data_IF_443071861699
#
_entry.id   IF_443071861699
#
_cell.length_a   1.000
_cell.length_b   1.000
_cell.length_c   1.000
_cell.angle_alpha   90.00
_cell.angle_beta   90.00
_cell.angle_gamma   90.00
#
_symmetry.space_group_name_H-M   'P 1'
#
loop_
_entity.id
_entity.type
_entity.pdbx_description
1 polymer ?
#
# COMPACT_ATOMS: atom_id res chain seq x y z
N UNK A 1 -13.36 -10.99 -14.74
CA UNK A 1 -12.95 -10.90 -13.52
C UNK A 1 -12.01 -9.50 -13.36
N UNK A 2 -12.37 -8.85 -12.39
CA UNK A 2 -11.79 -7.90 -11.88
C UNK A 2 -10.93 -7.48 -10.59
N UNK A 3 -9.78 -7.01 -10.39
CA UNK A 3 -9.23 -7.06 -9.05
C UNK A 3 -8.24 -6.19 -8.72
N UNK A 4 -8.28 -5.47 -8.02
CA UNK A 4 -7.15 -4.44 -7.56
C UNK A 4 -6.73 -4.91 -6.10
N UNK A 5 -5.67 -3.78 -5.55
CA UNK A 5 -4.76 -3.80 -4.26
C UNK A 5 -5.60 -2.66 -3.73
N UNK A 6 -5.66 -2.40 -2.55
CA UNK A 6 -6.09 -1.38 -2.43
C UNK A 6 -5.91 -1.43 -0.70
N UNK A 7 -5.61 -0.14 0.35
CA UNK A 7 -5.36 -0.06 1.03
C UNK A 7 -6.66 0.84 1.94
N UNK A 8 -7.28 0.10 3.15
CA UNK A 8 -8.46 0.21 3.91
C UNK A 8 -8.23 1.69 4.92
N UNK A 9 -9.08 2.83 4.45
CA UNK A 9 -8.95 3.48 5.21
C UNK A 9 -10.50 3.39 6.36
N UNK A 10 -10.87 3.97 7.66
CA UNK A 10 -11.60 3.55 8.43
C UNK A 10 -12.74 5.62 8.07
N UNK A 11 -13.75 5.53 7.94
CA UNK A 11 -14.21 7.08 7.36
C UNK A 11 -15.92 6.63 8.32
N UNK A 12 -16.09 8.30 8.09
CA UNK A 12 -17.54 8.83 8.94
C UNK A 12 -18.38 8.03 7.85
N UNK A 13 -18.94 6.68 7.36
CA UNK A 13 -19.90 7.04 6.37
C UNK A 13 -20.85 6.15 7.08
N UNK A 14 -21.96 5.63 5.99
CA UNK A 14 -23.15 4.64 6.63
C UNK A 14 -22.53 3.73 6.70
N UNK A 15 -23.53 2.71 7.84
CA UNK A 15 -23.11 1.49 7.68
C UNK A 15 -22.67 0.82 6.52
N UNK A 16 -23.61 0.69 5.49
CA UNK A 16 -23.30 -0.64 4.60
C UNK A 16 -22.65 0.03 3.34
N UNK A 17 -22.02 0.93 3.53
CA UNK A 17 -21.69 1.90 2.42
C UNK A 17 -20.35 1.70 1.96
N UNK A 18 -19.48 1.89 0.94
CA UNK A 18 -18.23 1.50 0.53
C UNK A 18 -17.70 2.80 -0.20
N UNK A 19 -16.72 3.32 -0.43
CA UNK A 19 -16.14 4.32 -1.31
C UNK A 19 -14.95 3.43 -1.80
N UNK A 20 -14.56 3.57 -2.86
CA UNK A 20 -13.72 3.44 -3.83
C UNK A 20 -13.21 4.29 -4.70
N UNK A 21 -11.48 4.93 -4.09
CA UNK A 21 -11.17 6.20 -5.32
C UNK A 21 -10.25 5.20 -5.83
N UNK A 22 -10.14 5.02 -6.92
CA UNK A 22 -9.37 4.48 -8.23
C UNK A 22 -8.63 5.24 -8.59
N UNK A 23 -7.73 4.53 -9.85
CA UNK A 23 -6.81 5.18 -10.83
C UNK A 23 -5.71 5.90 -10.21
N UNK A 24 -5.41 5.78 -8.98
CA UNK A 24 -4.34 6.47 -8.69
C UNK A 24 -2.69 6.07 -8.86
N UNK A 25 -2.80 5.62 -10.08
CA UNK A 25 -1.55 5.41 -10.70
C UNK A 25 -1.61 5.15 -12.20
N UNK A 26 0.03 5.08 -12.47
CA UNK A 26 0.29 4.96 -14.33
C UNK A 26 -1.02 3.67 -14.87
N UNK A 27 -1.43 2.96 -14.33
CA UNK A 27 -2.34 1.98 -14.98
C UNK A 27 -3.91 2.12 -13.99
N UNK A 28 -4.48 1.91 -15.28
CA UNK A 28 -6.28 1.91 -14.82
C UNK A 28 -6.21 1.01 -14.42
N UNK A 29 -7.07 1.41 -12.86
CA UNK A 29 -7.76 0.40 -12.07
C UNK A 29 -8.37 -0.76 -12.92
N UNK A 30 -8.11 -1.96 -12.69
CA UNK A 30 -9.73 -2.53 -13.21
C UNK A 30 -10.76 -2.70 -12.22
N UNK A 31 -10.99 -2.29 -11.12
CA UNK A 31 -12.17 -2.62 -10.28
C UNK A 31 -12.87 -1.42 -11.35
N UNK A 32 -12.60 -0.30 -12.02
CA UNK A 32 -13.51 0.36 -12.32
C UNK A 32 -14.81 -0.48 -13.78
N UNK A 33 -14.45 -1.81 -13.60
CA UNK A 33 -15.38 -2.63 -14.46
C UNK A 33 -16.66 -2.99 -13.56
N UNK A 34 -16.62 -2.18 -12.05
CA UNK A 34 -17.41 -2.69 -11.27
C UNK A 34 -18.80 -1.91 -11.69
N UNK A 35 -19.90 -2.28 -11.71
CA UNK A 35 -20.96 -1.46 -12.20
C UNK A 35 -21.64 -0.30 -10.70
N UNK A 36 -22.00 1.07 -11.50
CA UNK A 36 -22.21 1.79 -10.52
C UNK A 36 -23.21 2.22 -10.14
N UNK A 37 -23.90 2.69 -9.06
CA UNK A 37 -24.94 2.73 -8.30
C UNK A 37 -25.62 0.85 -8.01
N UNK A 38 -25.13 0.24 -7.72
CA UNK A 38 -25.75 -0.97 -7.59
C UNK A 38 -25.27 -1.36 -6.44
N UNK A 39 -26.40 -2.21 -5.67
CA UNK A 39 -26.18 -2.92 -4.20
C UNK A 39 -25.20 -4.24 -4.55
N UNK A 40 -24.01 -3.92 -4.30
CA UNK A 40 -23.28 -5.31 -4.14
C UNK A 40 -23.29 -6.31 -3.08
N UNK A 41 -22.59 -7.52 -3.33
CA UNK A 41 -22.47 -8.20 -2.11
C UNK A 41 -20.71 -8.15 -1.97
N UNK A 42 -20.83 -7.76 -0.61
CA UNK A 42 -19.30 -7.63 -0.20
C UNK A 42 -18.89 -9.44 0.46
N UNK A 43 -17.87 -9.74 0.36
CA UNK A 43 -17.55 -11.26 1.06
C UNK A 43 -16.76 -11.23 1.25
N UNK A 44 -16.21 -11.93 2.66
CA UNK A 44 -15.17 -12.25 3.49
C UNK A 44 -15.12 -13.40 4.16
N UNK A 45 -15.05 -14.91 3.50
CA UNK A 45 -14.83 -15.76 4.04
C UNK A 45 -16.20 -16.54 3.60
N UNK A 46 -17.27 -17.03 5.24
CA UNK A 46 -17.99 -17.09 5.17
C UNK A 46 -19.22 -15.81 5.63
N UNK A 47 -18.51 -14.59 5.68
CA UNK A 47 -19.10 -13.40 6.02
C UNK A 47 -19.75 -13.00 4.33
N UNK A 48 -20.89 -12.30 4.63
CA UNK A 48 -21.67 -12.20 3.31
C UNK A 48 -22.86 -10.38 3.85
N UNK A 49 -22.25 -9.40 2.90
CA UNK A 49 -23.24 -8.37 3.38
C UNK A 49 -23.62 -7.78 2.18
N UNK A 50 -24.71 -7.52 1.81
CA UNK A 50 -25.38 -6.15 0.87
C UNK A 50 -24.86 -4.97 1.05
N UNK A 51 -23.64 -4.08 0.54
CA UNK A 51 -23.09 -2.77 0.30
C UNK A 51 -23.24 -1.93 -0.63
N UNK A 52 -23.78 -0.59 -0.75
CA UNK A 52 -23.63 0.47 -1.54
C UNK A 52 -22.63 0.74 -2.35
N UNK A 53 -22.04 0.68 -3.11
CA UNK A 53 -20.92 0.92 -3.71
C UNK A 53 -20.98 2.55 -4.33
N UNK A 54 -19.93 3.39 -3.69
CA UNK A 54 -19.79 4.54 -4.57
C UNK A 54 -18.47 4.57 -4.87
N UNK A 55 -18.09 5.82 -6.00
CA UNK A 55 -17.30 5.90 -6.60
C UNK A 55 -16.37 7.01 -6.21
N UNK A 56 -15.39 7.38 -5.64
CA UNK A 56 -14.90 8.91 -5.64
C UNK A 56 -13.89 9.17 -6.63
N UNK A 57 -14.04 9.85 -7.59
CA UNK A 57 -13.07 10.80 -8.85
C UNK A 57 -12.61 12.16 -8.34
N UNK A 58 -11.53 12.00 -8.85
CA UNK A 58 -10.69 13.28 -8.92
C UNK A 58 -9.98 13.66 -7.63
N UNK A 59 -9.83 12.97 -6.87
CA UNK A 59 -8.77 13.11 -5.61
C UNK A 59 -7.38 12.83 -6.16
N UNK A 60 -6.82 13.46 -5.83
CA UNK A 60 -5.06 13.26 -5.66
C UNK A 60 -4.65 12.45 -4.88
N UNK A 61 -4.05 10.96 -5.51
CA UNK A 61 -3.73 9.63 -4.83
C UNK A 61 -2.94 9.22 -5.20
N UNK A 62 -1.62 8.83 -4.91
CA UNK A 62 -0.99 8.01 -5.16
C UNK A 62 -1.00 6.10 -4.97
N UNK A 63 -1.96 6.13 -4.34
CA UNK A 63 -2.44 4.52 -4.55
C UNK A 63 -3.39 4.45 -4.41
N UNK A 64 -4.47 2.94 -4.84
CA UNK A 64 -6.19 2.99 -5.10
C UNK A 64 -6.60 2.35 -3.98
N UNK A 65 -7.31 3.07 -2.82
CA UNK A 65 -7.61 2.90 -1.57
C UNK A 65 -9.43 2.64 -1.43
N UNK A 66 -9.77 2.43 -0.29
CA UNK A 66 -11.00 1.56 0.06
C UNK A 66 -11.35 2.62 1.11
N UNK A 67 -12.40 3.24 1.48
CA UNK A 67 -13.01 3.68 2.76
C UNK A 67 -14.64 2.94 3.14
N UNK A 68 -14.37 2.83 4.34
CA UNK A 68 -15.56 1.94 5.04
C UNK A 68 -16.35 2.20 6.49
N UNK A 69 -17.01 1.94 6.35
CA UNK A 69 -17.69 2.33 8.15
C UNK A 69 -16.84 1.55 9.13
N UNK A 70 -16.44 1.49 10.45
CA UNK A 70 -15.86 1.17 11.18
C UNK A 70 -16.55 0.22 11.68
N UNK A 71 -17.94 -0.21 11.62
CA UNK A 71 -18.64 -0.95 12.28
C UNK A 71 -18.96 -2.57 11.25
N UNK A 72 -18.76 -2.13 9.90
CA UNK A 72 -18.75 -2.76 8.59
C UNK A 72 -17.14 -3.77 8.63
N UNK A 73 -16.50 -2.79 9.03
CA UNK A 73 -14.64 -3.00 8.64
C UNK A 73 -14.68 -4.08 10.22
N UNK A 74 -15.40 -4.03 11.02
CA UNK A 74 -15.74 -4.90 12.60
C UNK A 74 -15.69 -6.10 12.21
N UNK A 75 -17.01 -6.15 11.64
CA UNK A 75 -17.72 -7.12 11.05
C UNK A 75 -17.30 -7.72 10.24
N UNK A 76 -16.42 -7.52 9.06
CA UNK A 76 -15.64 -8.03 8.33
C UNK A 76 -14.07 -8.44 8.95
N UNK A 77 -13.79 -8.40 9.77
CA UNK A 77 -12.59 -8.55 10.89
C UNK A 77 -11.43 -7.77 10.35
N UNK A 78 -11.91 -7.13 9.26
CA UNK A 78 -11.11 -6.28 8.95
C UNK A 78 -10.04 -4.81 9.63
N UNK A 79 -8.71 -4.82 9.37
CA UNK A 79 -7.88 -3.63 9.98
C UNK A 79 -7.37 -2.70 9.13
N UNK A 80 -7.73 -1.71 10.09
CA UNK A 80 -7.55 -0.56 9.21
C UNK A 80 -5.92 -0.06 8.63
N UNK A 81 -6.13 0.51 7.44
CA UNK A 81 -4.26 0.96 7.13
C UNK A 81 -4.07 -0.71 6.95
N UNK A 82 -4.42 -1.18 6.40
CA UNK A 82 -3.87 -2.70 5.84
C UNK A 82 -4.54 -2.08 4.19
N UNK A 83 -3.52 -3.67 3.90
CA UNK A 83 -3.98 -3.47 2.09
C UNK A 83 -4.79 -4.61 1.80
N UNK A 84 -5.32 -4.93 0.86
CA UNK A 84 -6.19 -5.65 0.47
C UNK A 84 -6.39 -5.95 -0.87
N UNK A 85 -6.46 -7.47 -1.26
CA UNK A 85 -7.26 -7.47 -2.55
C UNK A 85 -8.82 -7.53 -2.64
N UNK A 86 -9.13 -7.11 -3.93
CA UNK A 86 -10.20 -6.74 -3.80
C UNK A 86 -10.76 -7.96 -5.47
N UNK A 87 -11.59 -8.10 -5.57
CA UNK A 87 -11.97 -9.16 -6.65
C UNK A 87 -13.31 -9.20 -6.95
N UNK A 88 -13.68 -8.70 -7.83
CA UNK A 88 -15.41 -8.56 -8.79
C UNK A 88 -15.30 -9.45 -9.12
N UNK A 89 -16.64 -9.85 -9.23
CA UNK A 89 -17.67 -11.58 -9.84
C UNK A 89 -18.67 -10.49 -10.49
N UNK A 90 -17.95 -10.40 -11.83
CA UNK A 90 -19.92 -10.25 -12.57
C UNK A 90 -21.04 -10.74 -12.40
N UNK A 91 -20.63 -12.26 -12.29
CA UNK A 91 -21.80 -13.03 -12.69
C UNK A 91 -22.67 -13.20 -11.68
N UNK A 92 -22.26 -13.11 -9.92
CA UNK A 92 -22.78 -13.18 -9.26
C UNK A 92 -23.18 -11.12 -7.92
N UNK A 93 -22.58 -10.73 -8.81
CA UNK A 93 -22.34 -9.55 -7.88
C UNK A 93 -21.65 -9.17 -7.41
N UNK A 94 -20.54 -9.90 -7.00
CA UNK A 94 -19.64 -10.37 -5.29
C UNK A 94 -18.33 -9.43 -5.29
N UNK A 95 -18.23 -8.47 -4.46
CA UNK A 95 -16.68 -8.18 -4.06
C UNK A 95 -16.06 -9.13 -3.13
N UNK A 96 -15.18 -9.83 -3.63
CA UNK A 96 -14.51 -10.26 -2.29
C UNK A 96 -13.28 -9.55 -1.86
N UNK A 97 -13.04 -9.51 -0.40
CA UNK A 97 -12.14 -8.73 -0.09
C UNK A 97 -10.70 -10.34 0.44
N UNK A 98 -9.57 -9.81 0.53
CA UNK A 98 -8.82 -10.65 0.99
C UNK A 98 -7.56 -9.97 1.56
N UNK A 99 -6.72 -10.21 2.55
CA UNK A 99 -5.40 -10.09 2.76
C UNK A 99 -4.31 -9.90 1.88
N UNK A 100 -3.44 -8.86 1.80
CA UNK A 100 -2.56 -8.99 0.46
C UNK A 100 -1.43 -7.96 0.90
N UNK A 101 -0.77 -8.53 2.02
CA UNK A 101 0.26 -8.08 2.57
C UNK A 101 1.57 -6.95 2.33
N UNK A 102 1.77 -8.07 1.19
CA UNK A 102 2.88 -7.87 0.46
C UNK A 102 2.92 -7.31 -0.93
N UNK A 103 3.59 -6.25 -0.55
CA UNK A 103 3.62 -5.37 -1.37
C UNK A 103 5.18 -4.92 -2.35
N UNK A 104 5.05 -4.57 -3.80
CA UNK A 104 6.60 -4.89 -4.37
C UNK A 104 6.50 -3.31 -5.37
N UNK A 105 7.57 -2.91 -5.16
CA UNK A 105 8.10 -2.02 -6.30
C UNK A 105 9.84 -1.46 -6.57
N UNK A 106 9.81 -0.64 -6.96
CA UNK A 106 11.40 -0.34 -7.52
C UNK A 106 11.09 1.51 -7.22
N UNK A 107 12.40 1.66 -6.68
CA UNK A 107 12.81 3.26 -6.00
C UNK A 107 14.51 3.41 -5.58
N UNK A 108 14.56 4.58 -6.33
CA UNK A 108 16.08 4.75 -5.96
C UNK A 108 15.94 5.39 -4.82
N UNK A 109 17.56 4.24 -4.11
CA UNK A 109 18.09 4.43 -2.74
C UNK A 109 18.80 5.65 -2.94
N UNK A 110 18.95 6.56 -2.13
CA UNK A 110 19.51 7.61 -1.98
C UNK A 110 20.31 8.04 -0.73
N UNK A 111 21.03 8.84 -0.22
CA UNK A 111 21.90 9.03 1.15
C UNK A 111 21.27 10.35 1.69
N UNK A 112 20.98 10.37 2.96
CA UNK A 112 20.01 11.22 3.54
C UNK A 112 20.99 11.76 5.04
N UNK A 113 21.25 12.92 5.28
CA UNK A 113 22.27 13.26 6.27
C UNK A 113 21.68 13.38 7.88
N UNK A 114 19.81 12.31 7.78
CA UNK A 114 19.57 12.11 8.77
C UNK A 114 20.36 10.96 9.48
N UNK A 115 20.09 10.97 11.07
CA UNK A 115 20.49 9.81 12.00
C UNK A 115 20.62 8.73 11.16
N UNK A 116 21.54 7.77 11.82
CA UNK A 116 21.69 6.39 11.38
C UNK A 116 20.24 5.49 11.65
N UNK A 117 19.50 5.81 12.81
CA UNK A 117 18.29 5.28 13.25
C UNK A 117 17.03 5.50 12.31
N UNK A 118 17.07 6.68 11.20
CA UNK A 118 16.02 6.58 10.15
C UNK A 118 16.26 6.16 9.00
N UNK A 119 14.97 5.98 8.76
CA UNK A 119 14.31 5.96 7.20
C UNK A 119 13.80 6.79 6.45
N UNK A 120 14.01 7.45 5.81
CA UNK A 120 13.40 8.25 5.10
C UNK A 120 12.33 7.32 3.74
N UNK A 121 11.17 7.27 3.59
CA UNK A 121 10.36 7.03 2.65
C UNK A 121 9.72 8.11 1.92
N UNK A 122 9.89 8.33 0.91
CA UNK A 122 8.85 9.21 0.24
C UNK A 122 7.19 9.00 0.23
N UNK A 123 6.67 10.25 0.18
CA UNK A 123 4.91 9.71 0.20
C UNK A 123 4.65 9.08 -0.97
N UNK A 124 4.86 9.56 -2.28
CA UNK A 124 4.60 8.79 -3.30
C UNK A 124 5.32 7.44 -2.93
N UNK A 125 6.46 6.55 -2.98
CA UNK A 125 7.32 5.35 -2.44
C UNK A 125 5.85 4.63 -1.07
N UNK A 126 6.03 5.25 0.30
CA UNK A 126 5.21 5.10 0.70
C UNK A 126 3.54 4.44 0.69
N UNK A 127 3.08 5.09 -0.50
CA UNK A 127 1.67 4.81 -0.79
C UNK A 127 2.12 3.79 -1.62
N UNK A 128 2.86 3.41 -2.80
CA UNK A 128 2.91 2.42 -3.30
C UNK A 128 3.21 1.18 -2.83
N UNK A 129 4.17 1.06 -1.58
CA UNK A 129 4.16 -0.22 -0.95
C UNK A 129 3.20 -0.36 0.41
N UNK A 130 2.22 0.50 0.31
CA UNK A 130 1.09 0.39 1.58
C UNK A 130 1.57 0.34 2.82
N UNK A 131 2.56 0.91 3.02
CA UNK A 131 3.40 1.36 4.56
C UNK A 131 2.18 2.65 5.50
N UNK A 132 1.89 2.54 6.35
CA UNK A 132 0.82 3.22 6.94
C UNK A 132 1.71 4.27 7.22
N UNK A 133 1.42 5.59 6.97
CA UNK A 133 1.87 6.98 7.02
C UNK A 133 1.76 7.23 8.60
N UNK A 134 3.10 6.78 9.54
CA UNK A 134 2.86 6.79 10.85
C UNK A 134 4.63 7.22 11.31
N UNK A 135 4.79 8.52 11.34
CA UNK A 135 6.18 9.04 11.76
C UNK A 135 6.52 8.35 13.11
N UNK A 136 7.90 7.60 13.04
CA UNK A 136 8.69 6.96 13.82
C UNK A 136 8.42 5.89 14.43
N UNK A 137 7.17 5.07 13.50
CA UNK A 137 7.17 3.73 13.28
C UNK A 137 8.49 2.90 12.55
N UNK A 138 8.71 1.72 13.63
CA UNK A 138 9.62 1.08 13.57
C UNK A 138 9.76 0.14 12.28
N UNK A 139 10.23 0.22 10.83
CA UNK A 139 10.85 -0.95 9.89
C UNK A 139 11.75 -1.44 9.98
N UNK A 140 11.92 -2.85 9.98
CA UNK A 140 13.06 -3.42 9.70
C UNK A 140 13.09 -3.41 8.46
N UNK A 141 14.29 -3.31 8.02
CA UNK A 141 14.86 -3.41 6.85
C UNK A 141 15.99 -4.27 6.69
N UNK A 142 15.81 -4.87 5.53
CA UNK A 142 16.58 -6.21 5.26
C UNK A 142 17.38 -5.98 3.72
N UNK A 143 18.39 -5.95 3.46
CA UNK A 143 19.28 -6.89 2.16
C UNK A 143 20.04 -8.09 2.69
N UNK A 144 19.54 -9.08 1.56
CA UNK A 144 20.08 -9.82 2.03
C UNK A 144 20.13 -10.79 3.34
N UNK A 145 21.48 -11.19 4.07
CA UNK A 145 20.98 -11.75 5.10
C UNK A 145 20.90 -10.92 6.34
N UNK A 146 21.11 -9.34 6.62
CA UNK A 146 21.28 -8.36 6.88
C UNK A 146 20.24 -7.83 7.22
N UNK A 147 19.62 -7.39 8.63
CA UNK A 147 18.16 -7.01 8.90
C UNK A 147 18.75 -5.80 10.39
N UNK A 148 18.23 -4.53 9.83
CA UNK A 148 17.97 -3.40 10.92
C UNK A 148 17.15 -2.85 11.15
N UNK A 149 16.46 -1.74 12.51
CA UNK A 149 15.63 -1.25 12.73
C UNK A 149 16.08 0.35 12.35
N UNK A 150 14.68 0.59 11.69
CA UNK A 150 14.80 2.38 11.47
C UNK A 150 13.69 2.66 11.65
N UNK A 151 13.69 4.07 12.51
CA UNK A 151 12.62 4.35 12.35
C UNK A 151 12.30 5.05 11.10
N UNK A 152 10.61 5.11 10.74
CA UNK A 152 10.35 5.55 9.55
C UNK A 152 10.11 7.10 9.45
N UNK A 153 11.03 7.90 8.79
CA UNK A 153 10.41 9.59 8.45
C UNK A 153 9.71 9.94 6.70
N UNK A 154 8.60 10.28 7.17
CA UNK A 154 8.14 10.39 5.78
C UNK A 154 8.05 12.18 5.50
N UNK A 155 8.95 12.28 4.33
CA UNK A 155 9.16 13.80 4.13
C UNK A 155 7.86 14.35 4.21
N UNK A 156 7.97 15.86 4.05
CA UNK A 156 6.63 16.47 3.59
C UNK A 156 6.40 16.77 1.76
N UNK A 157 7.15 16.50 0.92
CA UNK A 157 7.03 16.32 -0.68
C UNK A 157 5.93 15.18 -1.09
N UNK A 158 4.97 15.46 -1.33
CA UNK A 158 3.99 14.53 -1.50
C UNK A 158 4.47 13.69 -3.12
N UNK A 159 5.29 14.55 -3.71
CA UNK A 159 5.30 13.16 -5.08
C UNK A 159 6.80 12.85 -4.64
N UNK A 160 7.01 12.76 -3.59
CA UNK A 160 8.87 12.22 -3.19
C UNK A 160 8.64 10.69 -3.30
N UNK A 161 9.08 9.73 -3.98
CA UNK A 161 9.16 8.62 -4.88
C UNK A 161 10.82 7.65 -4.33
N UNK A 162 11.50 8.30 -3.68
CA UNK A 162 12.94 8.13 -3.29
C UNK A 162 12.54 7.21 -1.76
N UNK A 163 13.51 6.45 -1.52
CA UNK A 163 13.95 5.60 -0.83
C UNK A 163 15.56 6.63 0.10
N UNK A 164 15.26 6.96 0.70
CA UNK A 164 17.06 7.64 1.62
C UNK A 164 16.88 6.57 3.08
N UNK A 165 18.52 6.05 3.62
CA UNK A 165 19.34 5.88 4.14
C UNK A 165 20.45 6.47 4.42
N UNK A 166 20.87 6.44 5.86
CA UNK A 166 21.96 7.31 5.90
C UNK A 166 23.24 6.25 5.39
N UNK A 167 24.36 7.37 4.79
CA UNK A 167 25.59 6.35 4.82
C UNK A 167 26.15 5.65 5.57
N UNK A 168 25.85 5.72 6.50
CA UNK A 168 26.21 5.07 7.99
C UNK A 168 25.86 3.14 6.64
N UNK A 169 24.85 2.83 6.68
CA UNK A 169 24.30 1.34 5.99
C UNK A 169 24.38 1.76 4.72
N UNK A 170 24.04 2.43 3.84
CA UNK A 170 24.77 2.52 2.83
C UNK A 170 25.94 1.68 2.44
N UNK A 171 27.04 2.68 3.09
CA UNK A 171 28.63 1.83 3.28
C UNK A 171 28.88 0.65 3.91
N UNK A 172 28.22 0.72 5.16
CA UNK A 172 27.90 -1.17 5.67
C UNK A 172 27.17 -2.64 5.06
N UNK A 173 26.64 -1.98 4.27
CA UNK A 173 25.74 -2.78 3.54
C UNK A 173 26.43 -3.05 2.24
N UNK A 174 27.23 -1.75 1.44
CA UNK A 174 27.66 -2.12 0.03
C UNK A 174 26.79 -1.34 -0.58
N UNK A 175 25.79 -0.77 -0.58
CA UNK A 175 25.08 -0.49 -1.72
C UNK A 175 25.10 0.89 -1.97
N UNK A 176 24.94 0.80 -3.17
CA UNK A 176 25.15 2.15 -4.28
C UNK A 176 23.91 2.99 -3.89
N UNK A 177 24.57 4.25 -3.60
CA UNK A 177 23.41 5.64 -3.83
C UNK A 177 22.88 5.74 -5.05
N UNK A 178 21.85 6.43 -5.41
CA UNK A 178 21.72 6.42 -6.66
C UNK A 178 21.05 5.52 -7.46
N UNK A 179 21.44 4.17 -6.83
CA UNK A 179 20.56 3.39 -7.72
C UNK A 179 19.27 2.88 -7.41
N UNK A 180 18.56 1.89 -8.60
CA UNK A 180 17.34 1.77 -8.33
C UNK A 180 17.23 0.03 -7.56
N UNK A 181 16.68 -0.06 -6.80
CA UNK A 181 16.53 -1.04 -5.67
C UNK A 181 14.72 -1.49 -6.11
N UNK A 182 15.12 -2.88 -6.14
CA UNK A 182 13.81 -3.65 -6.03
C UNK A 182 13.28 -3.62 -4.73
N UNK A 183 11.98 -3.10 -3.98
CA UNK A 183 11.41 -3.27 -2.82
C UNK A 183 10.32 -3.70 -2.82
N UNK A 184 10.61 -5.02 -1.45
CA UNK A 184 9.51 -5.58 -1.37
C UNK A 184 9.21 -5.20 0.54
N UNK A 185 7.47 -4.85 0.60
CA UNK A 185 7.23 -4.28 1.87
C UNK A 185 6.11 -5.30 2.43
N UNK A 186 6.57 -6.32 3.48
CA UNK A 186 5.38 -7.06 4.07
C UNK A 186 4.90 -6.20 5.40
N UNK A 187 3.78 -6.34 5.41
CA UNK A 187 3.07 -4.96 6.59
C UNK A 187 2.87 -6.13 7.73
N UNK A 188 2.82 -7.45 7.50
CA UNK A 188 2.66 -8.67 8.96
C UNK A 188 3.69 -8.53 9.73
N UNK A 189 4.98 -7.89 9.08
CA UNK A 189 5.98 -7.99 10.30
C UNK A 189 6.78 -6.39 10.32
N UNK A 190 6.11 -5.45 9.36
CA UNK A 190 7.25 -4.81 9.03
C UNK A 190 8.52 -4.83 8.44
N UNK A 191 8.58 -5.75 7.52
CA UNK A 191 10.02 -5.44 6.71
C UNK A 191 10.04 -4.92 5.71
N UNK A 192 10.76 -4.03 5.17
CA UNK A 192 11.17 -3.76 3.92
C UNK A 192 12.53 -4.27 3.30
N UNK A 193 12.43 -5.59 2.66
CA UNK A 193 13.63 -6.18 1.76
C UNK A 193 14.02 -5.13 1.15
N UNK A 194 15.42 -4.93 0.57
CA UNK A 194 15.75 -4.53 -0.74
C UNK A 194 16.23 -5.35 -1.19
N UNK A 195 16.27 -5.82 -2.77
CA UNK A 195 17.33 -5.94 -3.69
C UNK A 195 17.45 -5.68 -4.84
N UNK A 196 18.97 -6.02 -5.28
CA UNK A 196 19.45 -5.41 -6.31
C UNK A 196 18.29 -5.01 -7.48
N UNK A 197 17.84 -4.04 -8.14
CA UNK A 197 17.20 -4.37 -9.62
C UNK A 197 18.08 -5.04 -10.41
N UNK A 198 17.42 -5.92 -11.06
CA UNK A 198 18.54 -6.59 -12.20
C UNK A 198 17.62 -5.41 -13.34
N UNK A 199 18.94 -5.10 -13.82
CA UNK A 199 18.34 -4.53 -15.35
C UNK A 199 17.39 -5.41 -15.92
N UNK A 200 16.37 -5.10 -16.41
CA UNK A 200 15.74 -5.67 -17.54
C UNK A 200 15.99 -5.70 -18.83
N UNK A 201 17.32 -6.72 -19.30
CA UNK A 201 17.48 -6.56 -20.94
C UNK A 201 16.05 -6.48 -21.70
N UNK A 202 16.65 -5.23 -22.20
CA UNK A 202 15.42 -4.90 -23.26
C UNK A 202 16.10 -5.19 -24.17
#
# INVERSE_FOLDING_TARGET
MASGRLDLFIAKLPVHTIVLTLNCSDSASELLAIPRNTPITLKRGSIKQSVQLQFLEGRECFADFIEMNYALARQFQLTALRRYLLTYNPSDQSLTIKPAPLSETSALLTSSASGSGILSVGFELLSRLGIPERQGTIIKVRYGRNVTRLRLHVPSNFSDDRLRMSTFWLNKWKLEANHLHQLQFDQRNFTLSLSPSTPANR
#
